data_IF_975001254124
#
_entry.id   IF_975001254124
#
_cell.length_a   1.000
_cell.length_b   1.000
_cell.length_c   1.000
_cell.angle_alpha   90.00
_cell.angle_beta   90.00
_cell.angle_gamma   90.00
#
_symmetry.space_group_name_H-M   'P 1'
#
loop_
_entity.id
_entity.type
_entity.pdbx_description
1 polymer ?
#
# COMPACT_ATOMS: atom_id res chain seq x y z
N UNK A 1 -12.40 -14.83 25.00
CA UNK A 1 -10.41 -14.80 24.55
C UNK A 1 -10.91 -13.89 23.51
N UNK A 2 -9.50 -13.10 23.27
CA UNK A 2 -9.44 -12.50 21.82
C UNK A 2 -9.02 -13.49 20.67
N UNK A 3 -9.48 -13.28 20.00
CA UNK A 3 -9.15 -13.99 18.65
C UNK A 3 -8.02 -13.51 18.26
N UNK A 4 -6.74 -13.83 18.42
CA UNK A 4 -5.40 -13.62 17.87
C UNK A 4 -5.74 -14.17 16.45
N UNK A 5 -6.10 -13.07 15.17
CA UNK A 5 -5.63 -13.13 13.96
C UNK A 5 -4.31 -13.73 13.98
N UNK A 6 -4.17 -14.91 13.31
CA UNK A 6 -2.69 -15.68 13.24
C UNK A 6 -2.68 -15.04 11.84
N UNK A 7 -1.18 -14.27 11.97
CA UNK A 7 -0.91 -13.69 10.77
C UNK A 7 -0.83 -14.64 9.97
N UNK A 8 -0.41 -14.81 8.23
CA UNK A 8 -0.73 -15.66 7.23
C UNK A 8 1.11 -15.81 7.74
N UNK A 9 1.45 -17.60 7.70
CA UNK A 9 2.39 -18.17 7.50
C UNK A 9 3.30 -17.91 5.93
N UNK A 10 3.41 -16.63 6.20
CA UNK A 10 4.33 -16.19 4.22
C UNK A 10 5.49 -15.50 4.89
N UNK A 11 6.51 -15.11 4.25
CA UNK A 11 7.55 -13.85 3.99
C UNK A 11 6.80 -13.09 4.51
N UNK A 12 6.26 -11.80 5.30
CA UNK A 12 5.46 -10.54 5.05
C UNK A 12 6.43 -10.17 4.64
N UNK A 13 5.71 -8.84 3.64
CA UNK A 13 6.76 -8.41 2.81
C UNK A 13 6.80 -7.09 3.49
N UNK A 14 7.91 -6.97 3.93
CA UNK A 14 8.49 -6.06 4.88
C UNK A 14 8.23 -4.24 4.38
N UNK A 15 8.31 -4.12 2.95
CA UNK A 15 8.40 -2.60 2.24
C UNK A 15 7.40 -2.96 1.63
N UNK A 16 6.83 -1.49 2.44
CA UNK A 16 5.73 -0.83 2.18
C UNK A 16 5.18 -0.80 0.83
N UNK A 17 6.64 0.04 0.43
CA UNK A 17 6.12 -0.03 -1.65
C UNK A 17 6.14 -1.11 -2.38
N UNK A 18 6.06 -1.72 -2.01
CA UNK A 18 6.28 -3.50 -2.23
C UNK A 18 4.54 -3.95 -2.44
N UNK A 19 4.07 -3.56 -1.10
CA UNK A 19 2.44 -3.99 -0.82
C UNK A 19 1.81 -2.43 -1.92
N UNK A 20 2.15 -1.59 -2.07
CA UNK A 20 1.24 -0.66 -3.01
C UNK A 20 1.74 -0.44 -4.61
N UNK A 21 2.79 -1.22 -4.58
CA UNK A 21 2.97 -1.85 -6.07
C UNK A 21 2.35 -2.68 -6.77
N UNK A 22 2.27 -3.91 -5.92
CA UNK A 22 1.42 -5.33 -5.94
C UNK A 22 -0.11 -4.85 -6.25
N UNK A 23 -1.07 -4.06 -5.37
CA UNK A 23 -2.08 -3.48 -5.51
C UNK A 23 -2.34 -2.76 -6.27
N UNK A 24 -1.96 -2.16 -6.84
CA UNK A 24 -2.41 -1.52 -8.56
C UNK A 24 -3.05 -2.38 -9.30
N UNK A 25 -4.31 -1.92 -9.81
CA UNK A 25 -5.35 -2.68 -10.46
C UNK A 25 -5.25 -2.47 -11.82
N UNK A 26 -4.03 -2.84 -12.67
CA UNK A 26 -3.37 -3.08 -14.20
C UNK A 26 -3.65 -4.37 -14.30
N UNK A 27 -3.34 -4.85 -15.61
CA UNK A 27 -2.61 -5.95 -16.34
C UNK A 27 -1.48 -5.96 -17.06
N UNK A 28 -0.07 -5.81 -16.61
CA UNK A 28 0.45 -6.07 -17.62
C UNK A 28 1.79 -6.98 -17.21
N UNK A 29 2.37 -8.02 -17.68
CA UNK A 29 2.95 -9.48 -16.95
C UNK A 29 3.99 -8.92 -17.46
N UNK A 30 5.00 -7.77 -18.28
CA UNK A 30 6.02 -8.20 -18.18
C UNK A 30 6.57 -7.23 -17.10
N UNK A 31 5.65 -5.89 -17.07
CA UNK A 31 6.66 -5.10 -15.81
C UNK A 31 6.55 -5.72 -14.45
N UNK A 32 5.26 -6.23 -13.95
CA UNK A 32 5.11 -7.39 -12.96
C UNK A 32 6.58 -8.22 -12.69
N UNK A 33 6.55 -9.05 -13.61
CA UNK A 33 8.03 -10.11 -13.51
C UNK A 33 9.12 -9.24 -13.63
N UNK A 34 9.22 -8.08 -14.23
CA UNK A 34 10.02 -6.85 -13.67
C UNK A 34 10.72 -6.73 -12.12
N UNK A 35 9.25 -6.56 -11.68
CA UNK A 35 9.02 -6.11 -10.05
C UNK A 35 9.77 -7.14 -9.51
N UNK A 36 8.93 -8.23 -9.65
CA UNK A 36 9.09 -9.45 -8.63
C UNK A 36 10.55 -9.79 -8.71
N UNK A 37 11.04 -9.81 -10.04
CA UNK A 37 12.64 -10.26 -9.70
C UNK A 37 13.87 -9.09 -9.38
N UNK A 38 13.33 -8.55 -9.17
CA UNK A 38 14.18 -7.31 -8.58
C UNK A 38 13.90 -6.89 -7.01
N UNK A 39 12.56 -7.79 -6.67
CA UNK A 39 12.10 -7.05 -5.32
C UNK A 39 12.83 -8.85 -4.36
N UNK A 40 12.48 -9.73 -5.22
CA UNK A 40 12.97 -11.12 -4.73
C UNK A 40 14.58 -10.98 -4.61
N UNK A 41 15.26 -10.49 -4.77
CA UNK A 41 17.15 -10.02 -4.84
C UNK A 41 17.72 -9.86 -3.62
N UNK A 42 16.58 -9.75 -2.51
CA UNK A 42 16.73 -9.36 -0.87
C UNK A 42 17.48 -10.54 -0.43
N UNK A 43 17.59 -12.19 -0.92
CA UNK A 43 18.14 -12.58 -0.32
C UNK A 43 19.41 -13.40 -0.80
N UNK A 44 19.42 -13.12 -2.25
CA UNK A 44 20.66 -13.24 -2.67
C UNK A 44 21.98 -11.66 -2.10
N UNK A 45 21.19 -10.93 -1.77
CA UNK A 45 21.74 -9.86 -0.89
C UNK A 45 22.27 -9.99 0.43
N UNK A 46 21.27 -10.11 1.15
CA UNK A 46 21.75 -10.72 2.08
C UNK A 46 23.00 -11.67 2.40
N UNK A 47 22.67 -13.01 1.40
CA UNK A 47 23.59 -14.60 0.98
C UNK A 47 24.87 -13.69 0.50
N UNK A 48 25.02 -12.54 0.33
CA UNK A 48 25.83 -12.12 -0.30
C UNK A 48 26.63 -12.89 -1.75
N UNK A 49 25.49 -13.28 -2.45
CA UNK A 49 25.42 -14.02 -3.79
C UNK A 49 25.77 -13.20 -4.89
N UNK A 50 26.68 -12.32 -5.01
CA UNK A 50 26.99 -11.49 -6.23
C UNK A 50 26.70 -12.20 -7.58
N UNK A 51 27.15 -13.02 -7.79
CA UNK A 51 26.91 -13.75 -9.11
C UNK A 51 25.43 -13.95 -9.53
N UNK A 52 24.81 -14.55 -8.32
CA UNK A 52 23.08 -14.84 -8.23
C UNK A 52 22.47 -13.39 -8.66
N UNK A 53 22.89 -11.98 -8.21
CA UNK A 53 22.28 -10.59 -8.20
C UNK A 53 22.91 -10.30 -10.04
N UNK A 54 24.11 -10.69 -10.03
CA UNK A 54 24.48 -10.33 -11.51
C UNK A 54 23.57 -10.49 -12.79
N UNK A 55 23.33 -11.99 -12.88
CA UNK A 55 22.37 -13.14 -13.38
C UNK A 55 21.24 -12.21 -13.32
N UNK A 56 20.33 -11.59 -12.13
CA UNK A 56 19.28 -11.54 -12.42
C UNK A 56 19.28 -9.86 -12.43
N UNK A 57 19.80 -9.06 -12.55
CA UNK A 57 19.92 -7.55 -13.13
C UNK A 57 20.21 -8.20 -14.73
N UNK A 58 20.86 -8.87 -15.33
CA UNK A 58 21.04 -8.68 -16.41
C UNK A 58 19.93 -9.63 -17.23
N UNK A 59 19.42 -10.15 -16.95
CA UNK A 59 17.87 -10.70 -17.23
C UNK A 59 17.08 -10.21 -17.16
N UNK A 60 16.95 -8.93 -16.25
CA UNK A 60 15.61 -7.47 -16.35
C UNK A 60 16.43 -6.57 -17.48
N UNK A 61 17.66 -6.36 -17.40
CA UNK A 61 17.73 -5.42 -18.90
C UNK A 61 17.45 -6.22 -19.97
N UNK A 62 17.40 -7.75 -20.26
CA UNK A 62 17.34 -8.34 -21.42
C UNK A 62 15.27 -8.40 -21.34
N UNK A 63 14.79 -8.40 -19.99
CA UNK A 63 13.48 -8.44 -20.31
C UNK A 63 13.07 -7.14 -20.66
N UNK A 64 13.17 -5.99 -20.01
CA UNK A 64 13.13 -4.72 -20.43
C UNK A 64 13.16 -4.25 -21.86
N UNK A 65 14.39 -4.72 -22.50
CA UNK A 65 15.27 -4.11 -23.94
C UNK A 65 13.62 -4.89 -25.00
N UNK A 66 13.91 -6.46 -24.60
CA UNK A 66 12.80 -6.87 -25.27
C UNK A 66 11.16 -6.87 -25.09
N UNK A 67 10.87 -6.49 -24.28
CA UNK A 67 9.38 -6.04 -23.89
C UNK A 67 9.14 -4.70 -24.07
N UNK A 68 9.72 -3.77 -24.07
CA UNK A 68 9.45 -2.11 -23.57
C UNK A 68 8.48 -1.90 -24.34
N UNK A 69 8.15 -2.16 -25.51
CA UNK A 69 7.53 -1.53 -26.31
C UNK A 69 6.05 -2.09 -26.11
N UNK A 70 6.04 -3.54 -25.88
CA UNK A 70 4.40 -4.37 -25.10
C UNK A 70 4.35 -3.64 -24.14
N UNK A 71 5.33 -3.14 -22.81
CA UNK A 71 4.44 -2.39 -21.81
C UNK A 71 4.39 -1.23 -22.37
N UNK A 72 5.05 0.09 -23.33
CA UNK A 72 4.28 0.96 -23.69
C UNK A 72 3.42 1.27 -24.65
N UNK A 73 2.87 0.03 -25.14
CA UNK A 73 1.70 -0.32 -25.81
C UNK A 73 0.34 -0.36 -24.89
N UNK A 74 0.45 -0.69 -23.76
CA UNK A 74 -0.47 -1.03 -22.50
C UNK A 74 -0.68 0.41 -21.95
N UNK A 75 -0.17 1.48 -21.85
CA UNK A 75 -0.21 2.68 -21.51
C UNK A 75 -0.85 3.03 -22.08
N UNK A 76 -1.57 4.02 -21.79
CA UNK A 76 -3.06 5.10 -22.46
C UNK A 76 -1.97 6.04 -23.06
N UNK A 77 -2.19 6.48 -24.76
CA UNK A 77 -1.06 7.23 -25.25
C UNK A 77 -0.81 8.76 -24.73
N UNK A 78 -1.99 9.46 -24.00
CA UNK A 78 -1.80 10.51 -23.45
C UNK A 78 -0.39 10.67 -22.15
N UNK A 79 -0.26 9.43 -21.90
CA UNK A 79 0.66 9.05 -20.85
C UNK A 79 2.05 8.19 -21.60
N UNK A 80 2.21 8.06 -22.58
CA UNK A 80 3.23 7.09 -22.81
C UNK A 80 4.63 7.60 -22.49
N UNK A 81 4.77 9.19 -22.97
CA UNK A 81 5.61 9.90 -22.67
C UNK A 81 6.72 10.04 -21.56
N UNK A 82 5.54 9.84 -20.73
CA UNK A 82 6.00 9.74 -19.07
C UNK A 82 6.23 8.28 -18.68
N UNK A 83 5.58 7.29 -19.18
CA UNK A 83 6.11 5.90 -18.93
C UNK A 83 7.25 5.57 -19.83
N UNK A 84 7.72 5.68 -21.17
CA UNK A 84 9.20 6.10 -21.60
C UNK A 84 10.34 6.81 -21.01
N UNK A 85 9.90 8.06 -20.34
CA UNK A 85 10.80 8.43 -19.37
C UNK A 85 11.22 7.42 -18.15
N UNK A 86 10.26 7.36 -17.85
CA UNK A 86 10.75 6.27 -16.14
C UNK A 86 10.98 5.15 -16.47
N UNK A 87 10.54 4.24 -17.85
CA UNK A 87 11.64 3.07 -18.31
C UNK A 87 13.12 3.59 -18.70
N UNK A 88 13.50 4.72 -19.70
CA UNK A 88 14.62 5.36 -18.98
C UNK A 88 15.22 4.93 -18.34
N UNK A 89 14.76 5.40 -16.88
CA UNK A 89 15.52 5.86 -15.57
C UNK A 89 15.32 4.13 -14.94
N UNK A 90 14.56 3.33 -15.30
CA UNK A 90 14.61 2.09 -15.45
C UNK A 90 16.21 1.14 -15.19
N UNK A 91 16.22 1.86 -17.03
CA UNK A 91 17.20 1.23 -17.74
C UNK A 91 18.72 1.40 -17.13
N UNK A 92 18.73 3.10 -16.65
CA UNK A 92 19.83 3.54 -15.95
C UNK A 92 19.79 3.38 -14.39
N UNK A 93 18.89 2.77 -13.89
CA UNK A 93 18.97 2.49 -12.47
C UNK A 93 20.02 0.49 -12.77
N UNK A 94 18.87 -0.36 -13.38
CA UNK A 94 20.00 -1.27 -13.71
C UNK A 94 21.34 -1.28 -14.16
N UNK A 95 21.58 -0.32 -14.84
CA UNK A 95 23.25 -0.41 -15.47
C UNK A 95 23.62 0.23 -13.63
N UNK A 96 23.18 1.11 -13.12
CA UNK A 96 23.38 1.00 -11.97
C UNK A 96 24.09 0.06 -11.07
N UNK A 97 22.98 -0.79 -10.55
CA UNK A 97 23.10 -1.69 -10.10
C UNK A 97 24.29 -3.14 -10.54
N UNK A 98 24.07 -2.58 -11.84
CA UNK A 98 25.48 -3.65 -12.27
C UNK A 98 27.22 -3.32 -12.01
N UNK A 99 26.77 -2.06 -11.79
CA UNK A 99 28.32 -1.41 -11.52
C UNK A 99 28.61 -1.70 -10.19
N UNK A 100 27.44 -1.75 -9.29
CA UNK A 100 27.86 -1.86 -7.57
C UNK A 100 27.90 -3.56 -7.11
N UNK A 101 27.57 -3.98 -8.12
CA UNK A 101 27.65 -6.06 -8.41
C UNK A 101 29.11 -5.82 -8.47
N UNK A 102 29.53 -5.42 -9.81
CA UNK A 102 31.30 -5.59 -9.94
C UNK A 102 31.73 -4.91 -8.70
N UNK A 103 31.45 -3.84 -8.14
CA UNK A 103 32.30 -2.97 -7.33
C UNK A 103 31.82 -3.87 -5.67
N UNK A 104 31.07 -4.69 -5.85
CA UNK A 104 30.91 -4.86 -4.80
C UNK A 104 30.28 -4.51 -3.41
N UNK A 105 29.78 -3.54 -3.89
CA UNK A 105 29.34 -2.29 -3.12
C UNK A 105 27.49 -2.85 -2.84
N UNK A 106 27.06 -3.24 -1.84
CA UNK A 106 25.92 -3.87 -0.95
C UNK A 106 25.53 -2.45 -0.64
N UNK A 107 25.49 -1.36 0.10
CA UNK A 107 24.73 -0.27 0.61
C UNK A 107 24.17 0.64 -0.89
N UNK A 108 25.11 0.53 -1.74
CA UNK A 108 24.77 1.01 -3.36
C UNK A 108 23.73 0.63 -3.92
N UNK A 109 23.68 -1.06 -3.78
CA UNK A 109 22.65 -1.78 -5.00
C UNK A 109 21.61 -1.66 -4.06
N UNK A 110 21.68 -1.56 -2.99
CA UNK A 110 20.14 -1.51 -2.09
C UNK A 110 19.65 -0.26 -2.46
N UNK A 111 20.50 0.99 -2.50
CA UNK A 111 19.70 2.41 -2.97
C UNK A 111 19.38 1.84 -4.35
N UNK A 112 20.44 2.15 -5.45
CA UNK A 112 19.98 2.05 -6.52
C UNK A 112 18.66 1.12 -7.16
N UNK A 113 18.82 -0.02 -6.23
CA UNK A 113 17.62 -1.29 -6.20
C UNK A 113 16.15 -0.27 -6.04
N UNK A 114 16.15 0.34 -4.47
CA UNK A 114 15.01 1.29 -4.10
C UNK A 114 14.99 2.20 -5.39
N UNK A 115 15.32 2.89 -6.65
CA UNK A 115 15.19 3.64 -6.53
C UNK A 115 14.75 3.28 -8.27
N UNK A 116 15.11 2.09 -8.67
CA UNK A 116 14.63 1.77 -9.36
C UNK A 116 13.32 1.06 -9.45
N UNK A 117 12.94 0.08 -8.67
CA UNK A 117 11.74 -0.01 -8.21
C UNK A 117 10.58 0.92 -8.12
N UNK A 118 10.78 1.99 -7.28
CA UNK A 118 9.90 3.13 -7.82
C UNK A 118 9.77 3.64 -9.17
N UNK A 119 10.95 3.97 -9.88
CA UNK A 119 10.25 3.85 -11.48
C UNK A 119 9.63 3.09 -11.65
N UNK A 120 9.85 1.35 -11.47
CA UNK A 120 9.01 0.47 -11.54
C UNK A 120 7.32 0.87 -11.27
N UNK A 121 7.18 1.11 -10.34
CA UNK A 121 6.15 1.84 -9.51
C UNK A 121 5.53 2.74 -10.31
N UNK A 122 6.43 3.52 -10.53
CA UNK A 122 5.39 4.82 -11.50
C UNK A 122 5.56 4.23 -13.01
N UNK A 123 5.67 3.79 -13.83
CA UNK A 123 5.17 3.11 -14.90
C UNK A 123 4.02 2.25 -14.52
N UNK A 124 4.09 1.41 -13.60
CA UNK A 124 3.03 0.72 -13.27
C UNK A 124 1.73 1.68 -12.37
N UNK A 125 1.82 3.09 -12.31
CA UNK A 125 0.66 3.61 -11.53
C UNK A 125 0.36 4.28 -13.28
N UNK A 126 1.03 4.42 -14.07
CA UNK A 126 0.36 4.87 -15.69
C UNK A 126 -0.22 4.08 -16.23
N UNK A 127 -0.34 2.61 -15.83
CA UNK A 127 -1.19 1.16 -16.31
C UNK A 127 -2.24 1.42 -15.95
N UNK A 128 -2.80 2.06 -15.10
CA UNK A 128 -4.13 1.91 -14.26
C UNK A 128 -4.74 2.64 -15.43
N UNK A 129 -5.95 2.13 -15.68
CA UNK A 129 -7.15 2.60 -16.71
C UNK A 129 -7.36 4.09 -16.03
N UNK A 130 -7.63 5.16 -17.25
CA UNK A 130 -8.64 6.17 -16.42
C UNK A 130 -10.00 6.05 -16.42
N UNK A 131 -10.36 6.68 -14.80
CA UNK A 131 -11.08 6.83 -14.25
C UNK A 131 -10.93 5.02 -13.54
N UNK A 132 -10.90 4.29 -13.15
CA UNK A 132 -10.91 3.05 -12.77
C UNK A 132 -11.39 3.39 -11.34
N UNK A 133 -12.19 2.58 -11.46
CA UNK A 133 -13.01 2.16 -9.67
C UNK A 133 -14.00 1.06 -9.80
N UNK A 134 -13.50 1.02 -8.39
CA UNK A 134 -14.71 0.02 -8.02
C UNK A 134 -16.28 -0.09 -7.84
N UNK A 135 -16.91 -0.76 -7.88
CA UNK A 135 -18.19 -1.20 -7.56
C UNK A 135 -18.32 -0.98 -6.10
N UNK A 136 -19.20 -0.15 -5.96
CA UNK A 136 -19.98 0.46 -4.17
C UNK A 136 -20.84 0.19 -4.30
N UNK A 137 -21.73 -0.88 -3.39
CA UNK A 137 -22.98 -0.80 -2.85
C UNK A 137 -23.82 0.68 -2.84
N UNK A 138 -24.83 0.87 -3.62
CA UNK A 138 -25.36 2.06 -3.33
C UNK A 138 -25.84 2.71 -2.41
N UNK A 139 -26.08 1.94 -0.84
CA UNK A 139 -26.30 2.24 0.42
C UNK A 139 -25.03 3.18 0.97
N UNK A 140 -24.03 3.02 0.61
CA UNK A 140 -22.75 3.42 0.50
C UNK A 140 -22.28 5.09 0.05
N UNK A 141 -23.54 5.45 -0.82
CA UNK A 141 -23.39 6.68 -2.11
C UNK A 141 -22.99 7.88 -1.38
N UNK A 142 -23.49 8.08 0.30
CA UNK A 142 -23.33 9.25 0.91
C UNK A 142 -21.90 9.16 1.23
N UNK A 143 -20.81 8.44 1.33
CA UNK A 143 -19.83 9.07 1.57
C UNK A 143 -18.84 9.10 1.23
N UNK A 144 -17.81 9.97 1.37
CA UNK A 144 -16.78 10.33 0.70
C UNK A 144 -16.19 9.02 0.34
N UNK A 145 -15.80 9.31 -1.24
CA UNK A 145 -14.73 8.16 -2.09
C UNK A 145 -13.58 8.74 -1.87
N UNK A 146 -12.20 8.02 -2.47
CA UNK A 146 -11.00 8.56 -2.60
C UNK A 146 -10.99 7.95 -3.93
N UNK A 147 -10.75 8.72 -5.65
CA UNK A 147 -10.25 7.84 -6.72
C UNK A 147 -8.85 7.44 -6.79
N UNK A 148 -8.06 6.69 -7.24
CA UNK A 148 -6.68 6.75 -7.47
C UNK A 148 -5.98 6.63 -5.75
N UNK A 149 -5.00 7.60 -6.23
CA UNK A 149 -4.04 7.28 -4.35
C UNK A 149 -4.02 8.78 -4.00
N UNK A 150 -3.69 9.00 -2.93
CA UNK A 150 -3.58 10.42 -2.12
C UNK A 150 -2.10 10.34 -0.79
N UNK A 151 -1.66 10.89 -1.23
CA UNK A 151 0.07 11.49 -0.23
C UNK A 151 -0.66 12.23 0.57
N UNK A 152 -0.51 12.23 1.93
CA UNK A 152 -0.71 13.06 3.39
C UNK A 152 0.70 13.36 3.95
N UNK A 153 0.84 14.29 4.53
CA UNK A 153 1.68 14.36 5.54
C UNK A 153 1.22 14.73 6.69
N UNK A 154 1.61 13.87 7.94
CA UNK A 154 1.43 14.07 9.33
C UNK A 154 1.91 14.50 10.06
N UNK A 155 1.42 15.78 10.39
CA UNK A 155 2.92 16.85 10.86
C UNK A 155 2.55 16.42 12.57
N UNK A 156 3.67 16.30 13.58
CA UNK A 156 3.47 15.57 14.82
C UNK A 156 4.92 16.17 15.44
N UNK A 157 4.67 16.33 17.30
CA UNK A 157 5.88 16.94 17.88
C UNK A 157 6.77 16.15 17.76
N UNK A 158 7.03 15.04 17.15
CA UNK A 158 8.42 14.36 16.95
C UNK A 158 8.72 14.27 15.41
N UNK A 159 7.90 15.16 14.20
CA UNK A 159 8.31 14.94 12.48
C UNK A 159 7.50 14.94 12.53
N UNK A 160 7.43 14.55 10.99
CA UNK A 160 6.62 14.90 9.50
C UNK A 160 6.28 13.17 9.62
N UNK A 161 5.70 12.71 9.31
CA UNK A 161 4.81 11.19 8.50
C UNK A 161 4.33 11.77 7.27
N UNK A 162 5.32 10.53 6.39
CA UNK A 162 4.59 10.45 4.72
C UNK A 162 3.32 9.10 5.02
N UNK A 163 2.14 9.13 4.78
CA UNK A 163 1.54 8.50 4.23
C UNK A 163 1.01 8.10 2.81
N UNK A 164 0.51 7.06 2.34
CA UNK A 164 -0.21 6.80 1.17
C UNK A 164 -1.36 6.01 1.38
N UNK A 165 -2.95 6.64 0.76
CA UNK A 165 -4.03 6.01 1.00
C UNK A 165 -4.76 5.72 -0.27
N UNK A 166 -4.93 4.07 -0.33
CA UNK A 166 -5.41 3.67 -1.35
C UNK A 166 -6.80 3.42 -2.03
N UNK A 167 -7.18 4.90 -2.67
CA UNK A 167 -8.53 4.64 -3.19
C UNK A 167 -8.75 3.43 -4.12
N UNK A 168 -7.97 3.20 -4.72
CA UNK A 168 -8.33 1.50 -5.73
C UNK A 168 -8.76 0.12 -5.04
N UNK A 169 -8.64 0.68 -3.87
CA UNK A 169 -8.79 -0.98 -3.40
C UNK A 169 -9.42 -0.34 -1.75
N UNK A 170 -9.54 0.70 -1.23
CA UNK A 170 -10.28 0.72 -0.44
C UNK A 170 -10.82 2.36 -0.07
N UNK A 171 -11.74 2.28 -1.53
CA UNK A 171 -12.12 4.08 -1.77
C UNK A 171 -12.83 4.70 -0.58
N UNK A 172 -13.77 4.16 0.53
CA UNK A 172 -14.74 4.60 0.87
C UNK A 172 -13.80 5.24 2.29
N UNK A 173 -13.15 4.12 2.73
CA UNK A 173 -11.62 4.07 4.29
C UNK A 173 -10.61 5.26 3.65
N UNK A 174 -10.41 4.94 2.73
CA UNK A 174 -9.64 6.28 2.34
C UNK A 174 -10.13 7.75 1.79
N UNK A 175 -11.33 7.34 1.40
CA UNK A 175 -12.18 8.27 1.41
C UNK A 175 -12.40 9.47 2.42
N UNK A 176 -13.15 8.56 3.56
CA UNK A 176 -13.50 9.07 4.87
C UNK A 176 -12.04 9.81 5.36
N UNK A 177 -10.77 8.98 5.29
CA UNK A 177 -9.35 9.45 5.86
C UNK A 177 -8.94 10.58 5.13
N UNK A 178 -9.15 10.80 4.01
CA UNK A 178 -8.94 12.34 3.28
C UNK A 178 -9.97 13.54 3.28
N UNK A 179 -11.39 13.03 3.14
CA UNK A 179 -12.29 14.13 3.57
C UNK A 179 -11.71 14.81 5.15
N UNK A 180 -11.87 14.09 6.34
CA UNK A 180 -11.74 14.39 7.72
C UNK A 180 -10.08 15.63 7.65
N UNK A 181 -9.37 14.88 6.93
CA UNK A 181 -7.66 15.43 6.94
C UNK A 181 -8.41 17.28 6.01
N UNK A 182 -8.80 16.49 4.97
CA UNK A 182 -9.41 18.62 4.23
C UNK A 182 -9.22 19.13 5.04
N UNK A 183 -10.82 18.40 5.90
CA UNK A 183 -11.71 19.28 6.86
C UNK A 183 -11.01 19.80 8.02
N UNK A 184 -9.23 19.55 8.24
CA UNK A 184 -8.98 19.76 9.76
C UNK A 184 -9.07 19.03 10.66
N UNK A 185 -10.07 17.97 10.56
CA UNK A 185 -10.59 17.50 11.69
C UNK A 185 -9.52 16.80 12.62
N UNK A 186 -8.21 16.87 12.27
CA UNK A 186 -7.00 15.82 12.62
C UNK A 186 -6.21 16.87 13.36
N UNK A 187 -6.43 18.32 13.34
CA UNK A 187 -5.24 19.12 13.24
C UNK A 187 -5.47 19.09 15.16
N UNK A 188 -4.62 19.19 15.55
CA UNK A 188 -3.98 19.11 17.28
C UNK A 188 -4.55 18.08 18.05
N UNK A 189 -5.20 17.27 17.14
CA UNK A 189 -5.46 15.92 18.12
C UNK A 189 -4.89 15.02 18.84
N UNK A 190 -4.72 14.36 20.11
CA UNK A 190 -3.62 13.39 20.54
C UNK A 190 -3.41 12.43 19.79
N UNK A 191 -2.54 11.37 20.06
CA UNK A 191 -2.09 9.63 20.02
C UNK A 191 -2.67 9.16 21.36
N UNK A 192 -4.24 8.59 20.89
CA UNK A 192 -5.07 8.39 22.47
C UNK A 192 -4.65 7.27 22.67
N UNK A 193 -4.06 6.35 22.21
CA UNK A 193 -3.47 4.93 22.33
C UNK A 193 -2.21 4.73 21.79
N UNK A 194 -0.94 4.27 22.54
CA UNK A 194 -0.05 3.77 22.09
C UNK A 194 0.57 2.50 22.86
N UNK A 195 0.60 1.51 22.14
CA UNK A 195 0.91 -0.23 22.84
C UNK A 195 2.58 -0.76 21.96
N UNK A 196 3.20 -1.41 22.94
CA UNK A 196 4.28 -1.31 22.23
C UNK A 196 4.35 -2.65 21.37
N UNK A 197 5.05 -2.77 20.01
CA UNK A 197 4.85 -4.33 19.31
C UNK A 197 3.33 -3.63 18.55
N UNK A 198 2.59 -3.21 18.61
CA UNK A 198 1.33 -3.08 18.19
C UNK A 198 0.50 -1.68 17.42
N UNK A 199 0.06 -1.20 18.58
CA UNK A 199 -0.36 0.46 17.44
C UNK A 199 -0.42 1.59 18.50
N UNK A 200 -0.45 2.66 17.26
CA UNK A 200 -0.50 3.92 17.81
C UNK A 200 -1.18 4.77 17.18
N UNK A 201 -2.30 5.08 17.76
CA UNK A 201 -4.24 5.37 17.59
C UNK A 201 -4.20 6.99 17.37
N UNK A 202 -4.96 7.27 16.61
CA UNK A 202 -5.55 8.52 17.21
C UNK A 202 -6.73 9.26 15.88
N UNK A 203 -7.33 9.90 15.96
CA UNK A 203 -8.78 10.40 15.01
C UNK A 203 -9.69 10.49 16.59
N UNK A 204 -9.75 10.30 17.93
CA UNK A 204 -10.67 10.60 18.96
C UNK A 204 -10.50 12.06 19.23
N UNK A 205 -12.01 12.69 18.59
CA UNK A 205 -12.12 14.25 19.00
C UNK A 205 -12.20 14.21 20.44
N UNK A 206 -12.07 15.94 20.82
CA UNK A 206 -12.48 16.01 21.87
C UNK A 206 -13.98 15.97 22.51
N UNK A 207 -14.09 15.36 23.71
CA UNK A 207 -15.66 15.59 24.04
C UNK A 207 -15.88 14.50 24.15
N UNK A 208 -17.41 14.07 24.64
CA UNK A 208 -17.96 12.61 24.46
C UNK A 208 -17.97 11.83 23.34
N UNK A 209 -18.28 12.41 22.06
CA UNK A 209 -18.25 11.77 21.53
C UNK A 209 -16.44 11.26 21.08
N UNK A 210 -17.35 9.57 20.25
CA UNK A 210 -16.03 8.39 19.77
C UNK A 210 -15.89 8.64 18.19
N UNK A 211 -16.24 9.22 17.58
CA UNK A 211 -16.07 9.53 16.33
C UNK A 211 -16.51 11.21 15.82
N UNK A 212 -16.14 11.13 13.88
CA UNK A 212 -16.62 11.96 14.02
C UNK A 212 -18.36 12.66 13.39
N UNK A 213 -18.68 13.78 14.23
CA UNK A 213 -20.15 14.01 14.11
C UNK A 213 -20.25 15.22 12.64
N UNK A 214 -21.20 14.33 11.83
CA UNK A 214 -21.13 15.62 10.35
C UNK A 214 -21.86 16.33 10.88
N UNK A 215 -21.64 17.85 10.96
CA UNK A 215 -22.09 19.32 11.07
C UNK A 215 -23.57 19.67 10.56
N UNK A 216 -23.62 18.56 9.60
CA UNK A 216 -25.32 19.12 8.76
C UNK A 216 -26.44 17.88 8.83
N UNK A 217 -25.88 16.86 9.48
CA UNK A 217 -26.80 16.05 9.82
C UNK A 217 -26.92 15.87 11.40
N UNK A 218 -26.34 16.25 12.10
CA UNK A 218 -26.15 15.62 13.61
C UNK A 218 -25.71 14.72 13.78
N UNK A 219 -25.28 13.71 12.91
CA UNK A 219 -25.67 12.37 13.13
C UNK A 219 -23.79 11.93 13.14
N UNK A 220 -23.23 10.70 13.62
CA UNK A 220 -22.13 10.10 13.95
C UNK A 220 -21.85 9.44 12.22
N UNK A 221 -20.81 9.98 11.83
CA UNK A 221 -20.34 9.15 10.13
C UNK A 221 -19.68 7.81 10.34
N UNK A 222 -20.61 6.86 10.08
CA UNK A 222 -20.16 5.03 10.01
C UNK A 222 -19.38 4.76 8.56
N UNK A 223 -18.23 4.27 8.71
CA UNK A 223 -17.86 4.08 7.53
C UNK A 223 -17.77 2.06 7.60
N UNK A 224 -17.99 1.50 6.92
CA UNK A 224 -18.32 0.49 6.59
C UNK A 224 -16.52 -0.60 7.06
N UNK A 225 -16.52 -1.46 7.12
CA UNK A 225 -15.41 -2.88 6.76
C UNK A 225 -15.22 -2.96 5.40
N UNK A 226 -14.35 -2.62 5.25
CA UNK A 226 -13.75 -2.23 3.45
C UNK A 226 -12.51 -3.40 3.18
N UNK A 227 -12.93 -4.49 2.85
CA UNK A 227 -11.76 -5.37 2.13
C UNK A 227 -11.31 -6.11 0.85
N UNK A 228 -10.94 -5.88 0.53
CA UNK A 228 -10.18 -6.23 -0.72
C UNK A 228 -9.07 -7.37 -0.90
N UNK A 229 -9.52 -8.34 -1.68
CA UNK A 229 -8.89 -9.56 -1.71
C UNK A 229 -8.70 -9.90 -3.21
N UNK A 230 -7.07 -10.28 -3.83
CA UNK A 230 -6.72 -10.26 -5.03
C UNK A 230 -7.53 -10.77 -6.82
N UNK A 231 -8.19 -12.11 -5.97
CA UNK A 231 -8.42 -13.38 -6.43
C UNK A 231 -10.13 -13.14 -6.31
N UNK A 232 -10.61 -11.93 -5.81
CA UNK A 232 -12.02 -12.06 -5.81
C UNK A 232 -12.68 -11.05 -6.63
N UNK A 233 -13.85 -11.32 -7.25
CA UNK A 233 -14.62 -10.47 -8.19
C UNK A 233 -14.38 -8.65 -7.33
N UNK A 234 -15.63 -8.88 -6.31
CA UNK A 234 -15.95 -7.77 -5.39
C UNK A 234 -15.44 -7.45 -4.42
N UNK A 235 -15.34 -6.38 -3.35
CA UNK A 235 -15.04 -6.08 -2.17
C UNK A 235 -16.01 -6.09 -1.18
N UNK A 236 -15.15 -6.93 -0.27
CA UNK A 236 -16.08 -7.49 0.72
C UNK A 236 -16.31 -6.24 2.14
N UNK A 237 -17.90 -5.70 2.09
CA UNK A 237 -18.33 -5.17 3.18
C UNK A 237 -18.85 -5.36 4.07
N UNK A 238 -18.55 -4.95 5.35
CA UNK A 238 -18.95 -5.64 6.65
C UNK A 238 -19.01 -7.19 6.78
N UNK A 239 -18.18 -7.48 6.28
CA UNK A 239 -18.02 -9.69 6.31
C UNK A 239 -17.25 -9.39 6.59
N UNK A 240 -16.71 -10.70 7.79
CA UNK A 240 -15.50 -11.08 7.73
C UNK A 240 -14.82 -12.08 6.90
N UNK A 241 -13.80 -12.25 6.66
CA UNK A 241 -13.04 -13.62 5.63
C UNK A 241 -14.01 -15.10 6.87
N UNK A 242 -14.22 -15.35 7.52
CA UNK A 242 -14.78 -16.14 8.40
C UNK A 242 -16.35 -16.47 7.88
N UNK A 243 -17.08 -15.15 7.69
CA UNK A 243 -18.37 -15.23 7.07
C UNK A 243 -18.90 -15.70 5.66
N UNK A 244 -17.01 -14.52 4.76
CA UNK A 244 -17.67 -15.47 3.80
C UNK A 244 -16.66 -16.54 3.00
N UNK A 245 -16.02 -17.33 3.88
CA UNK A 245 -15.59 -18.72 3.71
C UNK A 245 -13.79 -18.39 3.37
N UNK A 246 -13.40 -17.22 3.24
CA UNK A 246 -12.13 -17.04 3.18
C UNK A 246 -11.30 -17.10 3.88
N UNK A 247 -11.25 -18.24 5.05
CA UNK A 247 -10.31 -18.16 5.88
C UNK A 247 -8.65 -18.18 6.23
N UNK A 248 -8.43 -18.39 4.83
CA UNK A 248 -6.93 -18.46 4.59
C UNK A 248 -6.51 -17.07 3.44
N UNK A 249 -7.42 -16.16 3.26
CA UNK A 249 -6.66 -15.20 2.12
C UNK A 249 -6.28 -14.21 2.35
N UNK A 250 -5.27 -13.45 1.75
CA UNK A 250 -4.67 -12.73 2.22
C UNK A 250 -5.15 -11.25 1.47
N UNK A 251 -5.53 -10.35 2.22
CA UNK A 251 -6.14 -9.04 1.79
C UNK A 251 -4.95 -8.05 0.69
N UNK A 252 -6.03 -7.57 -0.24
CA UNK A 252 -4.94 -6.37 -1.07
C UNK A 252 -3.59 -5.63 -0.45
N UNK A 253 -4.14 -5.47 0.98
CA UNK A 253 -3.63 -4.62 1.69
C UNK A 253 -3.45 -4.52 3.12
N UNK A 254 -2.43 -5.76 3.15
CA UNK A 254 -2.48 -6.36 4.78
C UNK A 254 -1.90 -5.80 5.61
N UNK A 255 -2.15 -5.87 7.13
CA UNK A 255 -1.40 -5.62 8.26
C UNK A 255 -0.22 -6.01 8.45
N UNK A 256 0.77 -5.95 7.21
CA UNK A 256 2.15 -6.82 7.13
C UNK A 256 3.44 -5.88 7.21
N UNK A 257 3.47 -4.65 7.10
CA UNK A 257 4.78 -3.59 7.36
C UNK A 257 4.82 -2.59 8.56
N UNK A 258 5.19 -2.12 8.99
CA UNK A 258 5.74 -1.67 10.17
C UNK A 258 5.04 0.18 9.41
N UNK A 259 4.28 0.74 10.44
CA UNK A 259 3.35 2.39 9.69
C UNK A 259 2.31 1.67 8.69
N UNK A 260 1.83 0.78 8.82
CA UNK A 260 0.78 0.42 7.71
C UNK A 260 -0.25 0.82 8.35
N UNK A 261 -1.10 2.07 8.10
CA UNK A 261 -2.67 2.51 8.78
C UNK A 261 -3.78 1.56 8.40
N UNK A 262 -3.96 1.93 9.58
CA UNK A 262 -5.62 1.30 9.34
C UNK A 262 -6.76 2.28 10.06
N UNK A 263 -8.40 1.70 9.45
CA UNK A 263 -9.06 2.60 10.05
C UNK A 263 -9.74 1.79 11.34
N UNK A 264 -10.01 2.32 12.29
CA UNK A 264 -10.32 1.90 13.66
C UNK A 264 -11.71 1.10 13.35
N UNK A 265 -12.32 0.30 13.91
CA UNK A 265 -13.93 -0.04 14.61
C UNK A 265 -13.80 -0.39 15.96
N UNK A 266 -15.08 -0.77 16.62
CA UNK A 266 -15.47 -1.12 17.89
C UNK A 266 -15.08 -2.98 17.62
N UNK A 267 -15.15 -3.77 18.98
CA UNK A 267 -14.96 -4.74 18.89
C UNK A 267 -16.81 -5.63 18.85
N UNK A 268 -17.58 -4.76 18.62
CA UNK A 268 -19.13 -5.03 18.67
C UNK A 268 -20.01 -4.95 17.33
N UNK A 269 -19.34 -3.86 16.49
CA UNK A 269 -19.09 -3.74 14.66
C UNK A 269 -18.79 -3.84 13.87
N UNK A 270 -18.67 -4.20 12.75
CA UNK A 270 -17.66 -4.02 11.39
C UNK A 270 -17.77 -2.58 10.73
N UNK A 271 -18.99 -2.35 10.91
CA UNK A 271 -19.40 -0.98 10.00
C UNK A 271 -19.49 0.42 11.53
N UNK A 272 -18.93 0.62 12.53
CA UNK A 272 -19.01 1.65 13.01
C UNK A 272 -18.02 2.39 12.92
N UNK A 273 -16.86 1.84 12.40
CA UNK A 273 -15.48 3.15 12.06
C UNK A 273 -15.74 4.42 11.73
N UNK A 274 -15.54 5.47 12.17
CA UNK A 274 -15.94 6.52 12.08
C UNK A 274 -14.85 7.92 11.68
N UNK A 275 -13.93 7.91 12.56
CA UNK A 275 -12.30 8.90 12.60
C UNK A 275 -11.58 8.37 12.89
N UNK A 276 -11.20 7.70 13.60
CA UNK A 276 -10.41 7.13 14.51
C UNK A 276 -9.36 6.29 13.67
N UNK A 277 -7.91 6.25 13.52
CA UNK A 277 -7.21 5.31 12.64
C UNK A 277 -5.69 5.03 13.50
N UNK A 278 -5.45 3.67 13.32
CA UNK A 278 -3.74 3.80 13.90
C UNK A 278 -2.96 3.55 13.07
N UNK A 279 -1.79 3.48 13.32
CA UNK A 279 -0.76 2.89 12.64
C UNK A 279 -0.23 1.90 13.68
N UNK A 280 -0.17 0.88 12.32
CA UNK A 280 0.85 -0.69 13.21
C UNK A 280 2.36 -0.79 13.07
N UNK A 281 2.69 -1.55 14.48
CA UNK A 281 4.01 -1.03 15.24
C UNK A 281 4.48 -2.42 14.92
N UNK A 282 3.89 -2.97 14.19
CA UNK A 282 4.74 -4.96 14.17
C UNK A 282 5.68 -4.90 13.04
N UNK A 283 6.60 -5.28 14.03
CA UNK A 283 7.82 -6.13 12.80
C UNK A 283 8.38 -7.18 13.49
N UNK A 284 8.14 -7.95 11.96
CA UNK A 284 8.11 -9.74 12.21
C UNK A 284 9.09 -9.94 12.73
N UNK A 285 10.49 -9.62 12.76
CA UNK A 285 11.85 -9.75 13.20
C UNK A 285 11.70 -9.36 14.87
N UNK A 286 11.32 -7.96 15.20
CA UNK A 286 11.49 -7.56 16.17
C UNK A 286 10.13 -8.67 17.38
N UNK A 287 8.76 -8.94 17.29
CA UNK A 287 8.09 -9.86 18.19
C UNK A 287 8.65 -11.32 18.15
N UNK A 288 8.86 -11.18 19.55
CA UNK A 288 8.82 -13.22 19.98
C UNK A 288 7.52 -13.45 19.40
N UNK A 289 8.15 -14.70 19.09
CA UNK A 289 7.08 -16.10 18.84
C UNK A 289 6.14 -15.97 19.78
#
# INVERSE_FOLDING_TARGET
APAWAALPQGNAVKDPAAILRDSLPFQQDDIRELQHRLELTSDDLRAKRWGALAKTVSRSEALLSTRRNSILEAVPTSRRDRAEAFLKQVDQGLQAMQERINDVDKPGFIRDRRQTLRHIGDVEALLVEDGFQREIPSEFDALPRLQGRATLTISTSQGDLTTVVDGYNAPLTAGAFVDLAQKGFYDGLPFVRAEDFYVLQSGDPEGPELGYIDPKTKQERHVPLEIRVPDEKDTIYNETFEDVGLFKATPTLPFATLGTLGWAHSDQALDDGSSQFFMFLYEAELTPA
#
